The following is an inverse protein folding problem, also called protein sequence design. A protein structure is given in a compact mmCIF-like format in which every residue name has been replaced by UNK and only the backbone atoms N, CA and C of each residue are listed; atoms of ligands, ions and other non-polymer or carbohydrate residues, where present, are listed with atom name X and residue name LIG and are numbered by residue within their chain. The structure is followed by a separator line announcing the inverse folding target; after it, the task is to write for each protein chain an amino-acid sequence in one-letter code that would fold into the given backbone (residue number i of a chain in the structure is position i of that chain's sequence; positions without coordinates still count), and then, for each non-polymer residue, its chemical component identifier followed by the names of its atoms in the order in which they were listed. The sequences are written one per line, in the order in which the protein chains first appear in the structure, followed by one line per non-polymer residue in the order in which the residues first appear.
data_IF_389226032044
#
_entry.id   IF_389226032044
#
_cell.length_a   1.000
_cell.length_b   1.000
_cell.length_c   1.000
_cell.angle_alpha   90.00
_cell.angle_beta   90.00
_cell.angle_gamma   90.00
#
_symmetry.space_group_name_H-M   'P 1'
#
loop_
_entity.id
_entity.type
_entity.pdbx_description
1 polymer ?
#
# COMPACT_ATOMS: atom_id res chain seq x y z
N UNK A 1 -56.39 -19.02 -30.41
CA UNK A 1 -56.77 -19.64 -31.32
C UNK A 1 -55.70 -20.55 -32.35
N UNK A 2 -54.81 -19.77 -32.52
CA UNK A 2 -53.82 -20.20 -33.42
C UNK A 2 -52.32 -20.86 -32.29
N UNK A 3 -52.13 -20.45 -31.57
CA UNK A 3 -51.10 -20.40 -30.29
C UNK A 3 -51.71 -21.60 -29.50
N UNK A 4 -52.66 -21.62 -28.79
CA UNK A 4 -53.06 -23.38 -28.56
C UNK A 4 -52.63 -24.26 -29.33
N UNK A 5 -52.52 -24.28 -30.45
CA UNK A 5 -52.74 -25.22 -31.72
C UNK A 5 -51.11 -26.05 -32.00
N UNK A 6 -50.37 -24.65 -31.75
CA UNK A 6 -48.64 -25.20 -31.82
C UNK A 6 -48.12 -25.59 -31.07
N UNK A 7 -48.57 -25.35 -29.48
CA UNK A 7 -48.15 -25.65 -28.35
C UNK A 7 -48.57 -27.95 -28.09
N UNK A 8 -49.88 -27.62 -28.77
CA UNK A 8 -50.68 -29.09 -28.87
C UNK A 8 -49.50 -30.09 -29.83
N UNK A 9 -48.84 -29.17 -30.95
CA UNK A 9 -48.08 -30.05 -31.58
C UNK A 9 -46.66 -30.29 -31.13
N UNK A 10 -46.42 -29.66 -30.58
CA UNK A 10 -45.31 -29.51 -30.10
C UNK A 10 -45.23 -30.67 -28.98
N UNK A 11 -45.96 -30.41 -27.75
CA UNK A 11 -46.65 -31.73 -26.90
C UNK A 11 -46.71 -33.25 -27.62
N UNK A 12 -47.10 -33.48 -28.58
CA UNK A 12 -47.29 -34.52 -29.22
C UNK A 12 -45.81 -35.26 -30.07
N UNK A 13 -45.26 -34.28 -30.62
CA UNK A 13 -43.81 -34.85 -31.10
C UNK A 13 -42.99 -35.12 -30.18
N UNK A 14 -43.10 -34.18 -28.85
CA UNK A 14 -42.00 -34.55 -27.59
C UNK A 14 -42.45 -36.18 -26.89
N UNK A 15 -43.34 -35.95 -27.16
CA UNK A 15 -44.11 -37.76 -26.31
C UNK A 15 -43.98 -39.03 -27.55
N UNK A 16 -43.02 -38.62 -28.86
CA UNK A 16 -43.11 -39.82 -29.11
C UNK A 16 -41.32 -40.01 -29.40
N UNK A 17 -40.68 -39.33 -28.92
CA UNK A 17 -39.13 -39.85 -28.78
C UNK A 17 -38.20 -39.37 -27.42
N UNK A 18 -38.48 -40.39 -26.40
CA UNK A 18 -38.10 -40.41 -25.08
C UNK A 18 -36.49 -39.99 -24.96
N UNK A 19 -35.78 -40.02 -26.00
CA UNK A 19 -34.27 -39.84 -25.72
C UNK A 19 -34.48 -38.32 -25.98
N UNK A 20 -35.29 -37.41 -26.98
CA UNK A 20 -35.03 -36.13 -26.95
C UNK A 20 -35.88 -35.54 -25.73
N UNK A 21 -36.81 -36.02 -25.05
CA UNK A 21 -37.00 -35.54 -23.70
C UNK A 21 -36.04 -35.52 -22.30
N UNK A 22 -35.08 -36.28 -22.72
CA UNK A 22 -34.07 -36.67 -21.81
C UNK A 22 -33.17 -35.74 -22.17
N UNK A 23 -32.62 -35.30 -23.21
CA UNK A 23 -31.49 -34.57 -23.68
C UNK A 23 -32.21 -32.82 -23.53
N UNK A 24 -33.32 -32.89 -23.73
CA UNK A 24 -33.71 -31.27 -23.00
C UNK A 24 -34.19 -31.19 -21.33
N UNK A 25 -33.97 -32.66 -20.59
CA UNK A 25 -34.23 -32.57 -19.41
C UNK A 25 -32.36 -32.55 -18.80
N UNK A 26 -31.62 -33.11 -19.43
CA UNK A 26 -30.27 -32.76 -19.02
C UNK A 26 -29.44 -31.44 -19.57
N UNK A 27 -30.42 -31.11 -20.61
CA UNK A 27 -29.85 -29.28 -20.45
C UNK A 27 -30.85 -28.70 -19.63
N UNK A 28 -31.72 -28.75 -19.26
CA UNK A 28 -32.39 -28.00 -18.44
C UNK A 28 -32.05 -28.28 -17.24
N UNK A 29 -31.15 -29.41 -16.79
CA UNK A 29 -30.63 -29.21 -15.39
C UNK A 29 -28.85 -28.62 -15.12
N UNK A 30 -28.45 -28.88 -16.66
CA UNK A 30 -27.29 -27.66 -16.70
C UNK A 30 -27.47 -26.19 -16.36
N UNK A 31 -28.70 -25.59 -16.53
CA UNK A 31 -28.50 -24.56 -17.02
C UNK A 31 -29.24 -24.02 -15.74
N UNK A 32 -29.91 -24.31 -14.70
CA UNK A 32 -29.49 -24.04 -13.65
C UNK A 32 -28.60 -24.14 -12.41
N UNK A 33 -27.65 -24.57 -12.85
CA UNK A 33 -26.55 -24.01 -11.93
C UNK A 33 -26.44 -23.13 -11.95
N UNK A 34 -27.28 -21.99 -11.06
CA UNK A 34 -26.85 -20.64 -10.78
C UNK A 34 -25.50 -20.34 -10.43
N UNK A 35 -24.78 -19.75 -11.48
CA UNK A 35 -24.23 -18.38 -11.65
C UNK A 35 -24.11 -17.67 -10.33
N UNK A 36 -23.92 -18.17 -9.08
CA UNK A 36 -23.52 -18.04 -7.83
C UNK A 36 -22.76 -16.45 -8.53
N UNK A 37 -23.52 -15.54 -8.94
CA UNK A 37 -22.90 -14.09 -8.44
C UNK A 37 -21.47 -14.16 -7.54
N UNK A 38 -20.24 -14.15 -7.63
CA UNK A 38 -19.23 -13.71 -6.45
C UNK A 38 -20.11 -12.64 -5.64
N UNK A 39 -20.89 -13.13 -5.07
CA UNK A 39 -21.09 -12.45 -3.65
C UNK A 39 -19.55 -11.80 -3.29
N UNK A 40 -19.30 -10.49 -3.26
CA UNK A 40 -18.16 -10.11 -2.52
C UNK A 40 -18.90 -10.28 -1.06
N UNK A 41 -18.82 -12.00 -0.66
CA UNK A 41 -18.91 -11.72 1.30
C UNK A 41 -17.94 -10.63 1.53
N UNK A 42 -18.12 -9.65 1.99
CA UNK A 42 -17.11 -8.68 3.05
C UNK A 42 -17.38 -9.68 3.84
N UNK A 43 -15.60 -9.79 4.52
CA UNK A 43 -15.19 -10.97 5.06
C UNK A 43 -16.26 -10.24 6.55
N UNK A 44 -16.78 -10.80 6.93
CA UNK A 44 -17.44 -10.94 8.57
C UNK A 44 -16.66 -10.91 9.36
N UNK A 45 -15.34 -12.15 8.77
CA UNK A 45 -14.39 -12.88 10.00
C UNK A 45 -12.75 -11.75 9.92
N UNK A 46 -13.17 -10.63 9.80
CA UNK A 46 -12.37 -9.67 10.49
C UNK A 46 -12.57 -9.46 11.96
N UNK A 47 -11.08 -9.94 12.98
CA UNK A 47 -11.50 -9.59 14.15
C UNK A 47 -11.82 -8.06 14.41
N UNK A 48 -12.71 -7.46 15.11
CA UNK A 48 -13.15 -5.99 15.46
C UNK A 48 -11.96 -5.26 15.68
N UNK A 49 -10.72 -5.92 16.24
CA UNK A 49 -9.68 -5.24 16.20
C UNK A 49 -9.10 -4.87 15.38
N UNK A 50 -8.97 -4.92 14.50
CA UNK A 50 -8.38 -5.15 12.82
C UNK A 50 -8.92 -4.04 11.96
N UNK A 51 -10.50 -4.01 12.36
CA UNK A 51 -11.25 -2.74 11.67
C UNK A 51 -11.43 -1.65 12.52
N UNK A 52 -11.12 -1.71 13.84
CA UNK A 52 -10.54 -0.40 14.47
C UNK A 52 -8.77 0.21 14.47
N UNK A 53 -8.12 -0.83 14.07
CA UNK A 53 -7.05 -0.08 13.80
C UNK A 53 -6.86 0.62 12.35
N UNK A 54 -7.61 -0.02 11.53
CA UNK A 54 -7.56 0.26 9.92
C UNK A 54 -8.70 1.20 10.04
N UNK A 55 -9.16 2.24 10.77
CA UNK A 55 -10.38 3.06 11.01
C UNK A 55 -9.10 4.23 11.97
N UNK A 56 -8.64 3.80 13.18
CA UNK A 56 -7.61 4.86 13.23
C UNK A 56 -6.66 5.02 12.28
N UNK A 57 -5.55 4.50 11.68
CA UNK A 57 -5.24 4.72 10.79
C UNK A 57 -5.76 5.43 9.70
N UNK A 58 -6.54 5.42 9.09
CA UNK A 58 -7.70 6.24 8.26
C UNK A 58 -8.02 7.56 8.73
N UNK A 59 -8.33 7.78 10.08
CA UNK A 59 -8.61 8.85 10.37
C UNK A 59 -7.37 9.92 10.84
N UNK A 60 -6.32 8.77 10.92
CA UNK A 60 -4.87 9.65 11.69
C UNK A 60 -4.53 10.59 10.00
N UNK A 61 -4.85 9.45 9.33
CA UNK A 61 -3.92 9.80 7.93
C UNK A 61 -4.65 10.76 7.21
N UNK A 62 -6.03 10.97 7.02
CA UNK A 62 -7.12 11.72 6.79
C UNK A 62 -6.87 13.29 7.78
N UNK A 63 -6.94 13.33 9.00
CA UNK A 63 -6.78 14.45 9.56
C UNK A 63 -5.34 15.35 9.57
N UNK A 64 -4.48 14.39 9.52
CA UNK A 64 -3.07 14.51 9.25
C UNK A 64 -2.93 15.27 7.64
N UNK A 65 -3.58 14.24 6.44
CA UNK A 65 -3.53 15.51 5.49
C UNK A 65 -4.70 17.05 5.18
N UNK A 66 -5.54 16.71 6.00
CA UNK A 66 -6.37 18.03 6.09
C UNK A 66 -5.20 19.10 6.67
N UNK A 67 -4.54 18.87 7.80
CA UNK A 67 -3.43 19.82 8.47
C UNK A 67 -2.65 19.87 7.87
N UNK A 68 -1.59 19.33 6.88
CA UNK A 68 -0.88 19.60 5.90
C UNK A 68 -0.93 20.47 4.86
N UNK A 69 -2.44 20.10 4.19
CA UNK A 69 -2.90 21.02 3.02
C UNK A 69 -3.16 22.35 3.93
N UNK A 70 -3.44 22.57 4.73
CA UNK A 70 -3.52 23.69 5.54
C UNK A 70 -2.53 24.54 6.28
N UNK A 71 -1.59 23.92 6.18
CA UNK A 71 -0.51 24.22 6.91
C UNK A 71 0.24 24.74 5.21
N UNK A 72 0.16 24.07 4.21
CA UNK A 72 0.73 25.01 3.00
C UNK A 72 0.17 25.82 2.52
N UNK A 73 -1.36 25.97 2.22
CA UNK A 73 -1.91 27.00 1.97
C UNK A 73 -1.76 28.34 3.27
N UNK A 74 -1.57 28.18 4.01
CA UNK A 74 -1.59 29.41 5.05
C UNK A 74 -0.46 30.25 5.32
N UNK A 75 0.83 29.27 4.95
CA UNK A 75 2.07 30.16 5.08
C UNK A 75 2.16 30.30 3.93
N UNK A 76 1.58 31.03 2.83
CA UNK A 76 2.14 31.06 1.85
C UNK A 76 3.03 31.14 0.47
N UNK A 77 3.89 30.09 1.16
CA UNK A 77 5.15 29.26 0.66
C UNK A 77 4.87 27.82 0.69
N UNK A 78 4.03 27.52 -1.16
CA UNK A 78 4.06 26.55 -1.05
C UNK A 78 5.41 25.59 -1.23
N UNK A 79 5.65 25.18 -0.28
CA UNK A 79 7.07 23.99 -0.77
C UNK A 79 7.13 23.12 -0.91
N UNK A 80 8.01 22.85 -1.89
CA UNK A 80 7.59 20.69 -2.27
C UNK A 80 7.38 20.03 -1.17
N UNK A 81 7.87 20.20 0.24
CA UNK A 81 8.12 19.50 1.44
C UNK A 81 6.23 19.44 1.85
N UNK A 82 5.67 20.87 1.83
CA UNK A 82 4.15 20.78 1.98
C UNK A 82 3.82 19.41 1.15
N UNK A 83 3.80 19.71 0.05
CA UNK A 83 2.81 19.06 -1.46
C UNK A 83 3.30 17.62 -1.01
N UNK A 84 4.84 17.32 -0.93
CA UNK A 84 4.91 16.12 -0.37
C UNK A 84 4.49 14.75 0.54
N UNK A 85 4.68 16.06 1.42
CA UNK A 85 3.66 15.22 3.07
C UNK A 85 1.99 15.30 2.93
N UNK A 86 1.69 16.30 2.45
CA UNK A 86 0.31 16.25 2.24
C UNK A 86 -0.08 15.00 0.95
N UNK A 87 0.19 14.73 0.28
CA UNK A 87 0.45 13.20 -1.06
C UNK A 87 0.68 12.15 0.18
N UNK A 88 1.62 12.10 1.06
CA UNK A 88 2.17 11.01 1.53
C UNK A 88 0.82 10.09 2.56
N UNK A 89 0.28 11.62 3.40
CA UNK A 89 -0.72 11.45 4.03
C UNK A 89 -2.14 11.11 3.68
N UNK A 90 -2.52 11.59 2.10
CA UNK A 90 -3.85 11.87 1.46
C UNK A 90 -3.82 10.09 1.03
N UNK A 91 -2.84 9.98 0.33
CA UNK A 91 -2.98 8.46 -0.26
C UNK A 91 -2.74 7.30 0.35
N UNK A 92 -2.21 7.23 1.81
CA UNK A 92 -2.44 6.73 2.92
C UNK A 92 -3.81 6.78 3.45
N UNK A 93 -4.49 7.43 4.10
CA UNK A 93 -5.99 7.65 3.79
C UNK A 93 -6.87 6.57 3.09
N UNK A 94 -6.31 7.11 1.98
CA UNK A 94 -7.44 5.95 0.66
C UNK A 94 -6.91 4.78 0.68
N UNK A 95 -5.57 4.31 1.07
CA UNK A 95 -5.57 3.07 1.23
C UNK A 95 -6.02 2.44 2.65
N UNK A 96 -5.73 2.82 3.72
CA UNK A 96 -6.32 2.48 4.69
C UNK A 96 -8.11 2.46 4.87
N UNK A 97 -8.45 3.34 4.25
CA UNK A 97 -10.33 3.47 3.89
C UNK A 97 -10.53 2.64 3.22
N UNK A 98 -9.63 2.10 1.78
CA UNK A 98 -9.92 1.07 1.49
C UNK A 98 -9.97 -0.68 2.01
N UNK A 99 -9.14 -1.02 2.70
CA UNK A 99 -8.79 -1.85 3.46
C UNK A 99 -9.90 -1.95 4.78
N UNK A 100 -10.15 -0.94 5.82
CA UNK A 100 -11.86 -0.99 6.58
C UNK A 100 -12.57 -0.80 5.47
N UNK A 101 -13.17 -1.19 4.59
CA UNK A 101 -14.09 -1.29 3.72
C UNK A 101 -14.42 -2.61 3.36
N UNK A 102 -13.22 -3.54 3.13
CA UNK A 102 -12.95 -4.10 2.70
C UNK A 102 -12.75 -4.69 1.68
N UNK A 103 -12.20 -3.32 0.87
CA UNK A 103 -11.82 -3.31 -0.53
C UNK A 103 -10.02 -3.56 -0.57
N UNK A 104 -8.89 -3.86 -1.40
CA UNK A 104 -7.75 -3.93 -1.19
C UNK A 104 -7.35 -4.94 -0.32
N UNK A 105 -8.05 -6.54 -0.23
CA UNK A 105 -7.53 -6.98 0.41
C UNK A 105 -8.46 -8.69 -0.06
N UNK A 106 -6.88 -9.62 0.01
CA UNK A 106 -7.24 -11.01 -0.77
C UNK A 106 -7.31 -11.94 0.05
N UNK A 107 -8.00 -13.07 0.44
CA UNK A 107 -7.80 -14.36 1.05
C UNK A 107 -7.15 -14.77 0.12
N UNK A 108 -5.86 -15.36 0.56
CA UNK A 108 -5.32 -17.11 -0.24
C UNK A 108 -5.34 -18.20 0.68
N UNK A 109 -6.25 -19.05 -0.10
CA UNK A 109 -6.40 -20.03 0.17
C UNK A 109 -5.50 -21.47 0.07
N UNK A 110 -4.71 -21.11 -1.22
CA UNK A 110 -3.87 -21.30 -1.85
C UNK A 110 -2.71 -22.06 -1.34
N UNK A 111 -2.19 -21.87 0.05
CA UNK A 111 -1.27 -21.93 0.78
C UNK A 111 -1.42 -23.01 1.89
N UNK A 112 -0.26 -23.02 2.85
CA UNK A 112 -0.57 -24.31 3.89
C UNK A 112 -1.18 -23.82 4.67
N UNK A 113 -1.63 -22.62 4.66
CA UNK A 113 -2.67 -21.56 6.02
C UNK A 113 -2.83 -20.70 5.12
N UNK A 114 -4.59 -20.70 5.38
CA UNK A 114 -5.23 -19.43 4.63
C UNK A 114 -4.84 -18.13 4.92
N UNK A 115 -4.06 -17.10 4.34
CA UNK A 115 -4.09 -16.14 5.10
C UNK A 115 -4.92 -14.98 4.29
N UNK A 116 -4.57 -13.76 4.81
CA UNK A 116 -5.16 -12.34 4.46
C UNK A 116 -3.84 -11.33 4.25
N UNK A 117 -4.00 -11.19 2.78
CA UNK A 117 -3.01 -10.13 2.01
C UNK A 117 -3.96 -8.75 1.68
N UNK A 118 -3.43 -7.53 2.98
CA UNK A 118 -3.60 -6.50 2.59
C UNK A 118 -2.82 -5.84 1.30
N UNK A 119 -3.34 -5.90 0.01
CA UNK A 119 -3.00 -5.47 -0.93
C UNK A 119 -2.42 -4.05 -1.54
N UNK A 120 -3.80 -3.87 -0.76
CA UNK A 120 -3.89 -1.61 -0.66
C UNK A 120 -2.86 -1.49 -0.06
N UNK A 121 -2.41 -1.72 0.40
CA UNK A 121 -1.12 -1.16 1.47
C UNK A 121 0.16 -1.06 0.92
N UNK A 122 0.35 -2.07 0.37
CA UNK A 122 1.79 -2.37 -1.16
C UNK A 122 1.60 -0.81 -1.95
N UNK A 123 0.11 -0.75 -2.64
CA UNK A 123 -0.15 0.26 -3.51
C UNK A 123 0.29 1.64 -2.59
N UNK A 124 0.02 1.80 -1.54
CA UNK A 124 0.43 2.99 -0.63
C UNK A 124 1.92 3.17 -0.54
N UNK A 125 2.76 1.99 -0.18
CA UNK A 125 3.95 1.79 0.22
C UNK A 125 4.84 1.97 -0.99
N UNK A 126 4.75 1.43 -2.54
CA UNK A 126 5.16 1.74 -3.84
C UNK A 126 5.12 3.59 -3.57
N UNK A 127 3.76 3.94 -3.30
CA UNK A 127 3.92 5.34 -3.90
C UNK A 127 4.77 6.52 -2.61
N UNK A 128 4.34 6.01 -1.48
CA UNK A 128 4.56 6.62 -0.26
C UNK A 128 6.24 6.67 0.14
N UNK A 129 6.44 5.47 -0.04
CA UNK A 129 7.75 4.97 0.54
C UNK A 129 8.96 6.27 -0.12
N UNK A 130 9.03 5.76 -1.94
CA UNK A 130 9.71 6.72 -2.27
C UNK A 130 9.71 8.35 -2.14
N UNK A 131 8.26 8.91 -1.65
CA UNK A 131 8.18 10.51 -1.37
C UNK A 131 8.65 10.66 0.04
N UNK A 132 8.40 9.69 0.99
CA UNK A 132 9.56 9.76 2.06
C UNK A 132 11.04 10.24 1.75
N UNK A 133 11.67 9.27 0.91
CA UNK A 133 13.11 8.76 0.70
C UNK A 133 13.61 10.80 -0.04
N UNK A 134 12.14 10.95 -1.10
CA UNK A 134 12.74 11.98 -1.77
C UNK A 134 12.30 12.66 -0.84
N UNK A 135 12.04 13.34 0.34
CA UNK A 135 11.99 14.24 1.05
C UNK A 135 13.65 14.46 1.89
N UNK A 136 13.90 13.34 2.07
CA UNK A 136 15.06 13.06 2.81
C UNK A 136 15.82 13.47 1.70
N UNK A 137 16.13 12.74 0.57
CA UNK A 137 17.20 13.41 -0.71
C UNK A 137 16.86 14.66 -1.22
N UNK A 138 15.74 15.79 -0.84
CA UNK A 138 15.59 17.21 -1.04
C UNK A 138 16.30 17.62 0.14
N UNK A 139 16.01 17.49 0.91
CA UNK A 139 16.47 17.97 2.31
C UNK A 139 18.11 17.71 2.41
N UNK A 140 19.02 16.64 1.91
CA UNK A 140 20.21 16.37 2.00
C UNK A 140 20.55 17.17 0.55
N UNK A 141 20.49 17.93 -0.45
CA UNK A 141 20.22 18.33 -1.13
C UNK A 141 21.22 17.13 -2.21
N UNK A 142 20.41 16.37 -2.21
CA UNK A 142 20.95 15.28 -3.31
C UNK A 142 20.83 15.22 -4.56
N UNK A 143 22.07 14.60 -5.48
CA UNK A 143 22.27 15.13 -6.99
C UNK A 143 20.87 14.00 -7.49
N UNK A 144 20.58 14.41 -8.29
CA UNK A 144 19.18 13.47 -9.77
C UNK A 144 19.47 11.71 -9.58
N UNK A 145 20.82 11.35 -9.69
CA UNK A 145 21.11 10.16 -9.75
C UNK A 145 21.04 9.36 -8.20
N UNK A 146 21.09 9.89 -7.16
CA UNK A 146 20.73 9.43 -6.14
C UNK A 146 19.37 10.02 -5.60
N UNK A 147 18.45 10.60 -5.97
CA UNK A 147 17.29 10.63 -5.55
C UNK A 147 16.53 9.51 -6.81
N UNK A 148 16.86 9.44 -8.32
CA UNK A 148 15.91 7.89 -8.61
C UNK A 148 16.40 7.03 -7.53
N UNK A 149 17.78 6.54 -7.67
CA UNK A 149 17.98 5.13 -6.71
C UNK A 149 17.82 4.60 -5.33
N UNK A 150 17.76 5.80 -4.59
CA UNK A 150 16.63 5.76 -3.13
C UNK A 150 15.33 5.82 -3.95
N UNK A 151 14.60 6.49 -4.56
CA UNK A 151 13.11 6.12 -5.14
C UNK A 151 13.28 4.88 -5.59
N UNK A 152 13.95 4.33 -6.41
CA UNK A 152 13.76 3.11 -7.09
C UNK A 152 14.10 1.66 -6.86
N UNK A 153 15.08 1.72 -5.78
CA UNK A 153 15.12 0.81 -4.36
C UNK A 153 14.00 0.30 -3.83
N UNK A 154 13.76 1.68 -3.02
CA UNK A 154 12.38 1.68 -2.40
C UNK A 154 11.38 0.88 -2.88
N UNK A 155 11.00 1.25 -4.57
CA UNK A 155 9.67 0.66 -5.21
C UNK A 155 9.94 -1.06 -5.43
N UNK A 156 11.58 -1.15 -5.80
CA UNK A 156 11.64 -2.66 -5.84
C UNK A 156 11.74 -3.13 -4.45
N UNK A 157 12.02 -2.66 -3.37
CA UNK A 157 11.65 -3.32 -2.23
C UNK A 157 10.13 -3.39 -1.88
N UNK A 158 9.58 -2.85 -2.04
CA UNK A 158 8.02 -3.19 -1.90
C UNK A 158 7.46 -3.90 -2.64
N UNK A 159 7.91 -3.97 -4.09
CA UNK A 159 7.46 -4.88 -4.79
C UNK A 159 7.74 -6.40 -5.01
N UNK A 160 8.96 -6.40 -4.40
CA UNK A 160 9.39 -7.97 -4.09
C UNK A 160 8.40 -8.00 -2.66
N UNK A 161 8.55 -7.57 -1.97
CA UNK A 161 7.46 -7.82 -0.85
C UNK A 161 6.11 -8.01 -1.08
N UNK A 162 5.74 -7.48 -2.06
CA UNK A 162 3.76 -7.61 -2.49
C UNK A 162 3.56 -8.84 -2.89
N UNK A 163 5.20 -9.44 -4.11
CA UNK A 163 4.70 -10.25 -4.90
C UNK A 163 5.37 -11.82 -4.09
N UNK A 164 6.14 -11.85 -2.58
CA UNK A 164 6.14 -12.19 -1.80
C UNK A 164 5.01 -12.61 -1.20
N UNK A 165 4.28 -11.80 -0.88
CA UNK A 165 3.00 -11.56 -0.07
C UNK A 165 2.06 -12.96 -0.96
N UNK A 166 1.90 -12.50 -2.67
CA UNK A 166 0.87 -13.44 -3.13
C UNK A 166 1.76 -14.79 -3.78
N UNK A 167 3.09 -15.19 -3.15
CA UNK A 167 3.57 -16.34 -3.56
C UNK A 167 3.64 -17.28 -2.34
N UNK A 168 3.50 -18.32 -2.67
CA UNK A 168 3.31 -19.56 -1.60
C UNK A 168 4.39 -20.00 -0.90
N UNK A 169 4.50 -20.36 0.16
CA UNK A 169 5.75 -21.42 0.58
C UNK A 169 6.47 -22.87 -0.39
N UNK A 170 7.73 -22.57 -0.74
CA UNK A 170 8.94 -22.30 0.32
C UNK A 170 9.05 -20.72 -0.65
N UNK A 171 8.37 -20.70 -1.68
CA UNK A 171 9.33 -19.11 -2.49
C UNK A 171 8.79 -17.99 -1.87
N UNK A 172 7.88 -17.66 -1.50
CA UNK A 172 7.71 -16.47 -0.86
C UNK A 172 8.95 -16.04 0.27
N UNK A 173 9.47 -16.81 0.76
CA UNK A 173 10.46 -16.41 1.44
C UNK A 173 11.71 -15.90 0.33
N UNK A 174 12.27 -16.86 -0.52
CA UNK A 174 13.30 -15.68 -1.65
C UNK A 174 12.85 -14.42 -1.88
N UNK A 175 11.89 -14.30 -1.88
CA UNK A 175 10.93 -12.67 -2.66
C UNK A 175 11.53 -11.68 -1.32
N UNK A 176 10.93 -12.47 -0.48
CA UNK A 176 11.71 -11.26 1.16
C UNK A 176 12.58 -11.24 1.19
N UNK A 177 13.64 -12.12 0.92
CA UNK A 177 15.09 -11.71 1.00
C UNK A 177 15.65 -11.12 -0.14
N UNK A 178 15.33 -11.26 -1.14
CA UNK A 178 15.70 -10.36 -2.70
C UNK A 178 15.16 -8.29 -1.87
N UNK A 179 13.35 -8.46 -1.25
CA UNK A 179 13.28 -7.31 -0.93
C UNK A 179 14.02 -6.75 0.40
N UNK A 180 14.59 -7.81 1.40
CA UNK A 180 15.65 -7.02 2.01
C UNK A 180 16.84 -6.45 1.63
N UNK A 181 17.35 -6.54 -0.04
CA UNK A 181 18.67 -6.72 -0.61
C UNK A 181 18.61 -4.59 -0.80
N UNK A 182 17.15 -4.72 -1.58
CA UNK A 182 17.12 -3.46 -2.00
C UNK A 182 16.47 -2.02 -0.82
N UNK A 183 16.24 -3.12 0.39
CA UNK A 183 15.86 -1.85 1.65
C UNK A 183 17.39 -1.98 2.30
N UNK A 184 18.65 -2.73 2.37
CA UNK A 184 19.80 -2.39 2.31
C UNK A 184 20.53 -1.37 1.95
N UNK A 185 20.10 -1.34 0.88
CA UNK A 185 21.05 -0.45 -0.61
C UNK A 185 20.00 0.63 0.04
N UNK A 186 18.59 1.05 0.03
CA UNK A 186 18.26 2.25 0.60
C UNK A 186 19.03 2.43 1.99
N UNK A 187 19.08 1.95 2.83
CA UNK A 187 19.98 2.41 4.31
C UNK A 187 21.07 2.54 4.06
N UNK A 188 22.20 2.02 3.28
CA UNK A 188 23.39 2.51 3.17
C UNK A 188 23.59 3.77 2.16
N UNK A 189 22.72 4.15 1.40
CA UNK A 189 22.70 5.32 0.99
C UNK A 189 22.07 6.61 1.78
N UNK A 190 21.42 5.73 3.05
CA UNK A 190 20.27 7.09 3.93
C UNK A 190 22.06 7.02 5.21
N UNK A 191 22.73 6.14 4.93
CA UNK A 191 23.48 6.51 6.56
C UNK A 191 24.98 7.32 5.61
N UNK A 192 25.35 6.99 4.57
CA UNK A 192 26.21 7.73 3.39
C UNK A 192 26.08 9.50 3.73
N UNK A 193 24.82 9.42 3.24
CA UNK A 193 24.21 11.30 3.51
C UNK A 193 24.69 11.71 4.56
N UNK A 194 24.08 11.22 5.84
CA UNK A 194 24.62 11.22 7.48
C UNK A 194 25.30 11.58 7.33
N UNK A 195 26.71 10.93 7.14
CA UNK A 195 28.45 11.11 6.91
C UNK A 195 28.70 12.15 6.69
N UNK A 196 27.91 12.78 5.50
CA UNK A 196 28.41 14.16 4.24
C UNK A 196 27.53 15.00 4.24
N UNK A 197 27.55 15.40 5.72
CA UNK A 197 26.30 16.53 5.87
C UNK A 197 26.75 18.30 5.27
N UNK A 198 26.29 18.30 4.13
CA UNK A 198 26.85 19.19 2.99
C UNK A 198 24.98 19.79 2.53
N UNK A 199 24.40 19.33 3.00
CA UNK A 199 22.91 19.76 3.02
C UNK A 199 22.09 20.32 4.08
N UNK A 200 20.62 21.18 4.20
CA UNK A 200 20.52 21.87 5.01
C UNK A 200 20.14 20.82 6.08
N UNK A 201 19.45 21.19 7.35
CA UNK A 201 18.98 20.33 8.30
C UNK A 201 19.81 19.86 8.79
N UNK A 202 21.27 19.73 9.16
CA UNK A 202 22.01 19.44 9.81
C UNK A 202 21.41 18.21 11.03
N UNK A 203 21.13 18.10 12.38
CA UNK A 203 20.44 17.33 12.91
C UNK A 203 19.18 16.97 12.56
N UNK A 204 18.35 18.17 12.07
CA UNK A 204 17.00 17.64 11.55
C UNK A 204 16.92 16.27 10.69
N UNK A 205 18.29 16.82 9.57
CA UNK A 205 18.23 15.55 8.46
C UNK A 205 18.64 14.21 9.43
N UNK A 206 19.13 13.93 10.45
CA UNK A 206 19.91 12.95 11.18
C UNK A 206 18.76 12.34 11.87
N UNK A 207 17.88 12.82 12.54
CA UNK A 207 16.67 12.71 13.05
C UNK A 207 15.54 12.14 12.26
N UNK A 208 15.39 12.71 11.27
CA UNK A 208 14.35 12.35 10.58
C UNK A 208 15.25 10.87 9.82
N UNK A 209 16.43 11.03 9.15
CA UNK A 209 16.78 9.48 8.70
C UNK A 209 16.86 8.38 9.52
N UNK A 210 17.13 8.54 10.59
CA UNK A 210 17.04 7.61 11.99
C UNK A 210 15.35 7.27 11.89
N UNK A 211 14.96 8.02 11.92
CA UNK A 211 13.30 7.75 12.53
C UNK A 211 12.91 6.66 11.16
N UNK A 212 13.24 7.32 9.98
CA UNK A 212 12.42 6.04 8.85
C UNK A 212 13.72 4.67 9.21
N UNK A 213 14.94 4.84 9.08
CA UNK A 213 15.69 3.70 9.46
C UNK A 213 14.92 2.68 10.21
N UNK A 214 14.43 2.92 11.75
CA UNK A 214 14.12 2.10 12.68
C UNK A 214 12.63 2.02 12.07
N UNK A 215 11.70 3.01 11.61
CA UNK A 215 10.30 2.07 11.16
C UNK A 215 10.31 1.35 10.11
N UNK A 216 11.49 1.69 9.29
CA UNK A 216 11.72 0.58 7.81
C UNK A 216 11.85 -0.78 8.30
N UNK A 217 12.59 -1.07 9.38
CA UNK A 217 13.10 -1.94 9.97
C UNK A 217 11.98 -2.85 10.86
N UNK A 218 10.68 -2.25 10.89
CA UNK A 218 9.35 -3.17 11.78
C UNK A 218 9.19 -3.59 10.31
N UNK A 219 8.76 -3.11 9.32
CA UNK A 219 8.34 -3.73 8.27
C UNK A 219 8.41 -5.14 7.64
N UNK A 220 9.87 -5.47 7.40
CA UNK A 220 10.03 -6.52 7.04
C UNK A 220 10.15 -7.37 8.49
N UNK A 221 10.20 -7.61 9.61
CA UNK A 221 10.35 -7.98 10.93
C UNK A 221 8.65 -8.12 10.97
N UNK A 222 7.61 -7.32 10.72
CA UNK A 222 6.41 -7.97 10.58
C UNK A 222 6.29 -8.88 9.80
N UNK A 223 5.84 -8.61 8.53
CA UNK A 223 6.30 -9.37 7.53
C UNK A 223 6.75 -10.78 7.49
N UNK A 224 7.62 -11.21 8.08
CA UNK A 224 8.11 -12.26 8.49
C UNK A 224 7.61 -13.04 9.55
N UNK A 225 7.11 -12.17 10.41
CA UNK A 225 6.35 -13.01 11.77
C UNK A 225 4.67 -13.04 11.56
N UNK A 226 4.67 -12.26 10.72
CA UNK A 226 3.26 -11.79 10.22
C UNK A 226 2.14 -13.04 10.01
N UNK A 227 1.01 -12.55 9.07
CA UNK A 227 0.35 -13.48 8.65
C UNK A 227 0.87 -14.11 6.90
N UNK A 228 1.47 -12.71 6.55
CA UNK A 228 2.15 -13.49 4.81
C UNK A 228 3.47 -14.04 5.28
N UNK A 229 4.49 -14.12 6.33
CA UNK A 229 5.52 -15.06 6.47
C UNK A 229 5.08 -16.55 7.27
N UNK A 230 5.75 -16.36 8.84
CA UNK A 230 5.86 -17.37 9.18
C UNK A 230 3.92 -17.97 10.44
N UNK A 231 3.22 -16.45 10.80
CA UNK A 231 1.95 -16.29 10.79
C UNK A 231 2.01 -16.69 12.33
N UNK A 232 3.34 -16.27 13.39
CA UNK A 232 3.37 -16.30 14.48
C UNK A 232 2.91 -15.59 14.79
N UNK A 233 2.70 -14.09 14.61
CA UNK A 233 1.95 -12.72 14.94
C UNK A 233 0.61 -13.34 14.34
N UNK A 234 -0.79 -12.84 15.30
CA UNK A 234 -1.54 -12.54 14.95
C UNK A 234 -2.08 -11.56 14.38
N UNK A 235 -3.17 -11.88 13.26
CA UNK A 235 -3.71 -10.48 12.55
C UNK A 235 -3.63 -9.08 13.31
N UNK A 236 -4.47 -9.10 14.02
CA UNK A 236 -5.05 -8.08 15.03
C UNK A 236 -3.43 -7.18 15.89
N UNK A 237 -2.37 -8.49 15.83
CA UNK A 237 -1.05 -7.70 16.66
C UNK A 237 -0.60 -6.88 15.12
N UNK A 238 -0.35 -7.81 14.14
CA UNK A 238 -0.12 -6.76 12.53
C UNK A 238 -0.19 -6.19 12.44
N UNK A 239 -2.01 -5.66 11.65
CA UNK A 239 -2.54 -4.53 11.77
C UNK A 239 -2.20 -4.28 12.98
N UNK A 240 -1.97 -3.59 14.18
CA UNK A 240 -2.52 -3.01 14.75
C UNK A 240 -0.49 -2.46 14.93
N UNK A 241 0.71 -3.00 14.70
CA UNK A 241 1.96 -2.35 14.90
C UNK A 241 2.18 -1.76 13.67
N UNK A 242 1.55 -2.40 12.28
CA UNK A 242 1.97 -1.70 11.36
C UNK A 242 0.93 -0.01 11.03
N UNK A 243 -0.29 0.10 11.28
CA UNK A 243 -0.96 1.34 11.81
C UNK A 243 -0.07 2.24 12.43
N UNK A 244 0.61 1.71 14.02
CA UNK A 244 1.68 2.62 14.43
C UNK A 244 2.49 3.21 13.94
N UNK A 245 3.41 2.13 13.19
CA UNK A 245 4.78 2.32 12.62
C UNK A 245 4.69 3.32 11.26
N UNK A 246 3.27 3.12 10.27
CA UNK A 246 2.61 4.49 9.70
C UNK A 246 2.46 5.24 10.18
N UNK A 247 1.95 5.78 10.71
CA UNK A 247 1.38 6.81 11.31
C UNK A 247 2.89 7.74 11.78
N UNK A 248 3.65 6.72 12.50
CA UNK A 248 4.79 7.69 12.59
C UNK A 248 5.12 7.66 11.76
N UNK A 249 6.17 7.26 10.50
CA UNK A 249 6.42 7.54 9.39
C UNK A 249 5.81 8.26 8.35
N UNK A 250 4.43 8.68 8.81
CA UNK A 250 4.27 9.77 7.27
C UNK A 250 3.74 10.66 8.20
N UNK A 251 2.80 10.52 9.53
CA UNK A 251 2.14 11.89 10.53
C UNK A 251 3.18 12.51 11.45
N UNK A 252 3.79 11.58 12.05
CA UNK A 252 5.17 12.13 12.53
C UNK A 252 6.00 12.38 12.20
N UNK A 253 6.65 12.14 10.88
CA UNK A 253 7.29 11.88 10.30
C UNK A 253 7.54 13.38 9.43
N UNK A 254 6.31 13.87 9.01
CA UNK A 254 5.54 15.18 8.26
C UNK A 254 5.97 16.64 9.15
N UNK A 255 5.26 16.02 10.22
CA UNK A 255 5.47 17.11 11.66
C UNK A 255 6.67 17.56 12.12
N UNK A 256 7.45 16.59 12.03
CA UNK A 256 8.75 16.85 12.44
C UNK A 256 9.77 17.36 11.36
N UNK A 257 9.51 17.04 9.36
CA UNK A 257 9.92 17.46 8.55
C UNK A 257 9.82 18.97 8.45
N UNK A 258 8.28 19.34 8.55
CA UNK A 258 7.62 21.20 8.24
C UNK A 258 8.07 21.92 9.19
N UNK A 259 7.98 21.55 10.56
CA UNK A 259 8.80 22.32 11.64
C UNK A 259 10.19 22.27 11.83
N UNK A 260 10.57 21.77 10.58
CA UNK A 260 12.41 22.26 10.71
C UNK A 260 12.99 22.82 9.38
N UNK A 261 12.34 22.69 8.07
CA UNK A 261 11.79 23.13 7.05
C UNK A 261 11.12 24.48 7.01
N UNK A 262 10.56 24.97 8.01
CA UNK A 262 9.75 26.18 8.03
C UNK A 262 10.72 27.27 8.66
N UNK A 263 12.06 26.83 9.34
CA UNK A 263 12.78 27.13 9.71
C UNK A 263 13.08 28.55 9.45
N UNK A 264 13.44 30.38 9.52
CA UNK A 264 14.00 31.30 9.20
C UNK A 264 15.30 31.08 8.28
N UNK A 265 16.14 30.27 8.47
CA UNK A 265 17.45 30.03 7.75
C UNK A 265 17.04 29.00 6.51
N UNK A 266 16.04 28.30 6.51
CA UNK A 266 16.18 27.03 5.70
C UNK A 266 15.31 28.08 3.87
N UNK A 267 15.01 29.36 4.05
CA UNK A 267 14.12 30.06 3.12
C UNK A 267 15.48 31.32 2.21
N UNK A 268 16.51 31.26 2.61
CA UNK A 268 17.10 31.84 1.98
C UNK A 268 18.31 31.43 0.91
N UNK A 269 17.91 29.94 0.56
CA UNK A 269 18.89 29.45 -0.78
C UNK A 269 17.91 29.15 -1.98
N UNK A 270 18.07 30.31 -3.23
CA UNK A 270 17.29 30.31 -4.15
C UNK A 270 17.51 28.75 -4.83
N UNK A 271 16.12 28.27 -5.07
CA UNK A 271 16.66 26.68 -5.84
C UNK A 271 17.04 27.18 -7.19
N UNK A 272 17.39 27.68 -7.52
CA UNK A 272 17.55 28.33 -9.45
C UNK A 272 18.67 28.93 -9.41
N UNK A 273 19.71 28.10 -9.24
CA UNK A 273 21.09 27.98 -9.50
C UNK A 273 21.97 26.73 -10.25
N UNK A 274 20.87 25.55 -10.06
CA UNK A 274 21.44 24.43 -10.34
C UNK A 274 20.48 23.86 -12.57
N UNK A 275 19.95 25.11 -12.64
CA UNK A 275 19.70 25.00 -14.00
C UNK A 275 20.15 25.53 -15.13
N UNK A 276 21.51 26.56 -14.86
CA UNK A 276 22.06 27.02 -15.80
C UNK A 276 23.21 25.98 -16.38
N UNK A 277 23.39 25.23 -16.04
CA UNK A 277 24.77 24.21 -15.78
C UNK A 277 24.42 22.51 -17.23
N UNK A 278 22.98 23.05 -17.60
CA UNK A 278 22.82 22.38 -18.44
C UNK A 278 22.56 22.87 -20.06
N UNK A 279 23.54 23.58 -20.93
CA UNK A 279 23.19 24.23 -22.09
C UNK A 279 24.63 23.60 -22.65
#
# INVERSE_FOLDING_TARGET
SATLRSQRSEIMVLGALPHLRRLLEEEGEEEEEEEEEPTVTFPDDYPNSVRHFLLIGFLGMFIGAIVFFYMGISRKVNTVMHVLVFFIAAISACSYYAEWAGLGVEYKTTDTTPRVIFWARYLDWIITGPLILACLALLSKSDTPTIISLCGNMVLYVICGLIGALTVAPYKYMWWVASLIFLIIVFMQLLQRLNNPEGYGGDALKGLSWLIIIVFIIYPIVWIVGSEGTGALGLSQEVGILTIADLIAKIGFGFYLLANVDAPEAETAPLNQSSQQYV
#
